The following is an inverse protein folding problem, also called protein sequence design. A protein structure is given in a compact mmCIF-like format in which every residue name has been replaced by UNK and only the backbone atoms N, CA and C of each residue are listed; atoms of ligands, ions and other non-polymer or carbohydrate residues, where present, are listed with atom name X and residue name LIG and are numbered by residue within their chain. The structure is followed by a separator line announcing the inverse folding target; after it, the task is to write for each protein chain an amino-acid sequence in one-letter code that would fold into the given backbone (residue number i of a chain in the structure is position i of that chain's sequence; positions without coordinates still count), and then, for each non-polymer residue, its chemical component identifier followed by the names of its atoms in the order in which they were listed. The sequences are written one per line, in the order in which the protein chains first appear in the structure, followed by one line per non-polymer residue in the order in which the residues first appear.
data_IF_837187412353
#
_entry.id   IF_837187412353
#
_cell.length_a   1.000
_cell.length_b   1.000
_cell.length_c   1.000
_cell.angle_alpha   90.00
_cell.angle_beta   90.00
_cell.angle_gamma   90.00
#
_symmetry.space_group_name_H-M   'P 1'
#
loop_
_entity.id
_entity.type
_entity.pdbx_description
1 polymer ?
#
# COMPACT_ATOMS: atom_id res chain seq x y z
N UNK A 1 46.39 21.29 16.42
CA UNK A 1 46.26 22.69 16.12
C UNK A 1 47.06 22.76 14.36
N UNK A 2 45.91 22.69 13.29
CA UNK A 2 46.80 23.07 12.00
C UNK A 2 47.43 24.18 11.72
N UNK A 3 48.23 24.12 11.93
CA UNK A 3 49.27 25.55 11.39
C UNK A 3 49.06 26.44 10.47
N UNK A 4 48.23 27.15 10.53
CA UNK A 4 47.96 28.68 9.34
C UNK A 4 49.12 29.16 8.85
N UNK A 5 48.84 28.67 7.55
CA UNK A 5 50.09 29.44 6.54
C UNK A 5 50.19 30.76 6.78
N UNK A 6 51.51 31.66 6.89
CA UNK A 6 51.58 33.18 6.72
C UNK A 6 50.82 33.56 5.76
N UNK A 7 49.51 34.65 6.38
CA UNK A 7 49.18 35.67 5.18
C UNK A 7 49.83 35.74 3.96
N UNK A 8 49.33 35.66 3.12
CA UNK A 8 49.98 35.82 1.41
C UNK A 8 50.32 37.31 1.06
N UNK A 9 50.67 38.21 1.11
CA UNK A 9 50.86 39.38 0.46
C UNK A 9 51.14 39.52 -0.99
N UNK A 10 50.89 39.89 -2.09
CA UNK A 10 51.83 40.33 -3.47
C UNK A 10 51.60 41.39 -3.54
N UNK A 11 52.43 42.31 -4.56
CA UNK A 11 52.43 43.78 -4.58
C UNK A 11 52.81 43.87 -6.05
N UNK A 12 51.86 44.35 -6.30
CA UNK A 12 51.93 44.70 -8.10
C UNK A 12 52.67 46.13 -8.10
N UNK A 13 53.44 46.33 -9.47
CA UNK A 13 54.17 46.96 -9.78
C UNK A 13 54.00 47.67 -11.35
N UNK A 14 54.45 48.50 -11.87
CA UNK A 14 54.21 49.09 -13.16
C UNK A 14 55.52 48.61 -14.04
N UNK A 15 56.42 48.59 -13.57
CA UNK A 15 57.72 48.90 -14.38
C UNK A 15 58.73 47.42 -12.74
N UNK A 16 60.20 47.38 -13.96
CA UNK A 16 60.88 46.75 -13.18
C UNK A 16 62.15 47.29 -12.22
N UNK A 17 61.97 49.21 -12.52
CA UNK A 17 62.60 49.97 -11.60
C UNK A 17 62.13 50.05 -10.07
N UNK A 18 60.30 49.87 -10.85
CA UNK A 18 59.50 50.21 -9.19
C UNK A 18 60.20 48.60 -7.96
N UNK A 19 59.93 47.48 -8.97
CA UNK A 19 60.33 45.95 -8.39
C UNK A 19 61.58 46.29 -6.90
N UNK A 20 63.07 46.87 -8.01
CA UNK A 20 64.02 47.42 -6.97
C UNK A 20 63.48 47.96 -5.70
N UNK A 21 63.32 49.18 -6.14
CA UNK A 21 62.89 49.93 -4.95
C UNK A 21 61.93 49.45 -3.52
N UNK A 22 60.62 49.21 -3.97
CA UNK A 22 59.63 47.95 -3.47
C UNK A 22 60.73 46.71 -2.66
N UNK A 23 61.93 45.91 -3.61
CA UNK A 23 62.87 45.26 -2.95
C UNK A 23 63.58 45.74 -1.55
N UNK A 24 64.08 46.93 -2.37
CA UNK A 24 64.97 47.71 -1.06
C UNK A 24 64.44 47.65 0.04
N UNK A 25 63.17 48.42 0.03
CA UNK A 25 62.11 48.82 1.05
C UNK A 25 61.58 47.63 1.85
N UNK A 26 61.72 46.38 1.52
CA UNK A 26 60.97 45.08 2.15
C UNK A 26 62.62 44.31 2.85
N UNK A 27 63.50 44.60 2.31
CA UNK A 27 64.65 43.70 3.21
C UNK A 27 65.11 44.02 4.57
N UNK A 28 64.73 45.69 5.10
CA UNK A 28 64.42 45.66 6.51
C UNK A 28 63.55 45.45 7.54
N UNK A 29 62.25 44.86 6.63
CA UNK A 29 60.97 44.65 7.03
C UNK A 29 60.85 43.24 7.70
N UNK A 30 60.68 43.16 9.07
CA UNK A 30 60.46 41.88 10.00
C UNK A 30 58.62 41.59 9.60
N UNK A 31 58.44 41.63 8.75
CA UNK A 31 56.83 41.41 8.66
C UNK A 31 56.45 39.53 9.24
N UNK A 32 57.27 38.86 8.53
CA UNK A 32 57.31 37.30 9.00
C UNK A 32 57.13 37.23 10.67
N UNK A 33 58.40 37.98 11.79
CA UNK A 33 58.08 37.52 12.61
C UNK A 33 56.65 38.33 13.70
N UNK A 34 56.99 40.22 12.84
CA UNK A 34 56.17 40.89 13.76
C UNK A 34 54.69 40.14 13.54
N UNK A 35 54.58 39.86 12.66
CA UNK A 35 52.64 40.01 11.97
C UNK A 35 52.43 38.36 11.38
N UNK A 36 52.85 37.74 11.26
CA UNK A 36 52.91 36.41 10.61
C UNK A 36 52.88 35.96 8.82
N UNK A 37 53.49 37.57 8.43
CA UNK A 37 53.08 37.67 7.45
C UNK A 37 53.99 37.91 6.34
N UNK A 38 53.89 37.23 4.96
CA UNK A 38 55.06 36.64 3.70
C UNK A 38 54.36 37.49 2.57
N UNK A 39 55.47 38.25 1.88
CA UNK A 39 55.19 39.03 0.59
C UNK A 39 55.94 38.40 -0.29
N UNK A 40 54.92 37.17 -0.93
CA UNK A 40 55.55 36.41 -1.80
C UNK A 40 56.12 36.44 -3.14
N UNK A 41 55.62 37.83 -3.84
CA UNK A 41 56.20 38.16 -4.90
C UNK A 41 55.57 40.17 -4.95
N UNK A 42 56.57 40.42 -6.13
CA UNK A 42 56.39 41.74 -6.61
C UNK A 42 56.33 41.46 -7.82
N UNK A 43 55.68 41.90 -8.88
CA UNK A 43 54.50 41.60 -10.23
C UNK A 43 54.94 42.93 -10.88
N UNK A 44 55.93 42.90 -11.42
CA UNK A 44 55.54 44.13 -12.51
C UNK A 44 54.96 44.00 -13.82
N UNK A 45 53.70 44.41 -13.54
CA UNK A 45 53.06 44.58 -15.07
C UNK A 45 51.80 45.56 -14.85
N UNK A 46 52.00 46.04 -16.25
CA UNK A 46 50.81 46.80 -16.69
C UNK A 46 49.82 46.28 -17.38
N UNK A 47 49.52 44.92 -17.48
CA UNK A 47 48.60 43.85 -18.49
C UNK A 47 47.78 43.26 -16.92
N UNK A 48 46.63 43.63 -16.80
CA UNK A 48 45.36 43.22 -15.98
C UNK A 48 45.40 41.60 -16.11
N UNK A 49 45.24 40.95 -17.17
CA UNK A 49 45.13 39.23 -17.21
C UNK A 49 46.99 38.67 -16.59
N UNK A 50 47.50 39.59 -17.21
CA UNK A 50 49.44 38.40 -15.98
C UNK A 50 48.90 39.02 -14.72
N UNK A 51 48.36 40.05 -13.99
CA UNK A 51 48.78 40.58 -13.11
C UNK A 51 47.35 39.56 -12.20
N UNK A 52 46.16 39.19 -13.08
CA UNK A 52 45.15 38.09 -12.65
C UNK A 52 45.42 36.42 -12.28
N UNK A 53 46.45 36.18 -13.25
CA UNK A 53 47.34 34.65 -13.17
C UNK A 53 48.17 35.29 -12.00
N UNK A 54 48.97 36.06 -11.91
CA UNK A 54 50.06 36.20 -10.98
C UNK A 54 49.39 36.19 -9.10
N UNK A 55 48.39 36.86 -9.29
CA UNK A 55 48.00 37.32 -8.04
C UNK A 55 46.65 36.15 -7.08
N UNK A 56 46.33 35.46 -8.33
CA UNK A 56 45.52 34.46 -7.88
C UNK A 56 45.74 33.78 -6.77
N UNK A 57 44.75 33.06 -5.74
CA UNK A 57 45.17 32.69 -4.51
C UNK A 57 45.82 33.44 -3.58
N UNK A 58 46.16 35.17 -3.56
CA UNK A 58 46.95 35.72 -2.32
C UNK A 58 45.60 36.05 -1.56
N UNK A 59 46.09 36.24 -0.25
CA UNK A 59 45.03 36.54 1.01
C UNK A 59 44.79 38.72 0.75
N UNK A 60 45.89 39.05 0.15
CA UNK A 60 45.90 40.85 -0.29
C UNK A 60 47.01 40.59 -1.19
N UNK A 61 46.39 41.66 -2.35
CA UNK A 61 46.52 42.26 -3.33
C UNK A 61 47.43 44.04 -2.87
N UNK A 62 48.74 44.27 -2.57
CA UNK A 62 48.72 45.60 -2.71
C UNK A 62 49.01 46.21 -4.34
N UNK A 63 48.92 47.85 -4.74
CA UNK A 63 48.92 48.16 -5.63
C UNK A 63 49.77 49.28 -5.87
N UNK A 64 50.75 49.29 -6.07
CA UNK A 64 51.93 50.16 -5.96
C UNK A 64 52.24 50.58 -7.15
N UNK A 65 50.87 51.41 -7.90
CA UNK A 65 51.33 52.13 -8.98
C UNK A 65 50.99 53.77 -8.67
N UNK A 66 52.03 54.45 -10.19
CA UNK A 66 52.13 55.73 -9.87
C UNK A 66 50.94 56.83 -9.57
N UNK A 67 50.95 57.91 -8.61
CA UNK A 67 50.06 59.08 -8.12
C UNK A 67 49.69 59.62 -9.17
N UNK A 68 50.08 59.24 -10.29
CA UNK A 68 49.34 60.51 -11.72
C UNK A 68 47.86 59.72 -12.22
N UNK A 69 47.45 60.25 -13.35
CA UNK A 69 46.25 59.77 -13.90
C UNK A 69 46.45 58.53 -14.61
N UNK A 70 47.29 58.08 -15.28
CA UNK A 70 47.55 56.68 -15.64
C UNK A 70 47.72 56.04 -14.81
N UNK A 71 48.54 56.38 -13.53
CA UNK A 71 48.41 54.70 -12.50
C UNK A 71 47.39 55.02 -11.51
N UNK A 72 46.50 55.85 -11.43
CA UNK A 72 45.22 55.67 -10.99
C UNK A 72 44.44 54.97 -11.51
N UNK A 73 43.97 55.35 -12.97
CA UNK A 73 43.37 54.56 -14.25
C UNK A 73 43.59 52.90 -13.83
N UNK A 74 44.95 52.72 -13.85
CA UNK A 74 45.58 51.60 -14.04
C UNK A 74 45.00 50.76 -12.52
N UNK A 75 45.47 51.02 -11.49
CA UNK A 75 45.10 50.79 -10.18
C UNK A 75 43.21 50.74 -10.23
N UNK A 76 42.54 51.35 -10.61
CA UNK A 76 41.29 51.00 -10.77
C UNK A 76 40.39 49.72 -11.45
N UNK A 77 41.53 49.60 -12.55
CA UNK A 77 41.36 48.44 -13.66
C UNK A 77 41.89 47.19 -12.69
N UNK A 78 42.72 47.46 -11.96
CA UNK A 78 43.46 46.05 -11.08
C UNK A 78 41.64 46.21 -10.46
N UNK A 79 41.61 47.14 -9.35
CA UNK A 79 40.81 46.53 -8.37
C UNK A 79 39.59 45.93 -8.79
N UNK A 80 38.68 45.91 -9.95
CA UNK A 80 37.58 45.98 -10.63
C UNK A 80 37.72 44.67 -10.84
N UNK A 81 39.19 44.24 -11.88
CA UNK A 81 39.27 42.74 -12.10
C UNK A 81 39.99 41.69 -11.48
N UNK A 82 39.96 41.87 -9.93
CA UNK A 82 40.78 40.99 -9.36
C UNK A 82 40.07 40.95 -7.86
N UNK A 83 38.93 41.19 -7.96
CA UNK A 83 37.81 41.44 -7.16
C UNK A 83 37.46 40.28 -6.35
N UNK A 84 37.59 39.16 -7.07
CA UNK A 84 36.94 37.95 -7.02
C UNK A 84 38.10 36.83 -6.64
N UNK A 85 39.28 37.06 -7.44
CA UNK A 85 40.90 36.50 -7.01
C UNK A 85 41.30 36.41 -6.03
N UNK A 86 41.08 37.13 -5.29
CA UNK A 86 42.08 37.34 -3.92
C UNK A 86 41.16 38.13 -2.75
N UNK A 87 41.90 37.58 -1.81
CA UNK A 87 40.88 38.19 -0.65
C UNK A 87 40.54 39.45 -0.19
N UNK A 88 41.79 40.35 -0.38
CA UNK A 88 41.49 41.68 0.02
C UNK A 88 42.77 42.51 -1.56
N UNK A 89 42.22 43.70 -1.90
CA UNK A 89 42.71 44.07 -2.60
C UNK A 89 43.23 45.74 -1.61
N UNK A 90 44.38 46.76 -1.84
CA UNK A 90 44.15 48.10 -1.39
C UNK A 90 45.72 48.25 -2.72
N UNK A 91 45.47 49.47 -2.31
CA UNK A 91 46.39 50.41 -3.27
C UNK A 91 46.63 51.00 -2.31
N UNK A 92 48.19 51.58 -2.38
CA UNK A 92 49.24 52.14 -1.39
C UNK A 92 49.14 53.91 -2.04
N UNK A 93 48.97 54.44 -1.04
CA UNK A 93 48.91 55.81 -0.60
C UNK A 93 49.89 56.67 -0.94
N UNK A 94 51.02 56.40 -1.22
CA UNK A 94 52.09 57.16 -2.11
C UNK A 94 52.20 58.86 -1.69
N UNK A 95 52.99 59.78 -1.19
CA UNK A 95 52.94 60.42 -1.66
C UNK A 95 53.11 61.41 -3.11
N UNK A 96 52.14 62.28 -3.17
CA UNK A 96 51.94 63.29 -4.60
C UNK A 96 53.37 63.58 -4.85
N UNK A 97 53.14 63.49 -6.43
CA UNK A 97 54.69 64.52 -7.11
C UNK A 97 55.84 63.45 -7.47
N UNK A 98 55.58 62.46 -6.83
CA UNK A 98 56.60 61.35 -6.61
C UNK A 98 56.24 59.99 -7.75
N UNK A 99 57.11 59.72 -8.32
CA UNK A 99 56.64 58.33 -9.18
C UNK A 99 57.83 57.17 -8.30
N UNK A 100 57.07 56.19 -7.89
CA UNK A 100 57.55 54.87 -7.13
C UNK A 100 59.04 54.86 -7.33
N UNK A 101 59.68 55.31 -8.59
CA UNK A 101 60.97 55.52 -8.50
C UNK A 101 61.59 56.01 -7.79
N UNK A 102 61.38 57.42 -7.31
CA UNK A 102 61.88 58.70 -6.50
C UNK A 102 61.68 58.62 -5.30
N UNK A 103 60.97 57.32 -4.58
CA UNK A 103 60.66 57.64 -3.48
C UNK A 103 61.57 56.91 -2.15
N UNK A 104 61.86 57.28 -1.32
CA UNK A 104 62.65 57.06 -0.39
C UNK A 104 61.76 55.54 0.58
N UNK A 105 63.07 54.70 -0.08
CA UNK A 105 62.41 53.29 0.78
C UNK A 105 61.78 53.14 2.02
N UNK A 106 62.05 54.14 2.74
CA UNK A 106 61.70 54.32 4.31
C UNK A 106 60.30 54.95 4.46
N UNK A 107 60.12 55.74 3.46
CA UNK A 107 58.85 56.11 3.07
C UNK A 107 57.59 54.41 2.54
N UNK A 108 58.37 54.52 1.21
CA UNK A 108 57.44 53.21 1.07
C UNK A 108 57.01 51.82 1.42
N UNK A 109 57.89 51.83 2.49
CA UNK A 109 57.96 50.71 3.81
C UNK A 109 57.18 50.63 4.94
N UNK A 110 57.13 51.96 4.95
CA UNK A 110 55.62 53.00 5.90
C UNK A 110 54.25 52.43 5.42
N UNK A 111 54.87 52.72 4.55
CA UNK A 111 53.03 52.53 3.15
C UNK A 111 52.86 51.50 3.22
N UNK A 112 53.68 50.41 3.08
CA UNK A 112 53.46 48.94 2.78
C UNK A 112 53.14 48.43 4.10
N UNK A 113 52.93 48.88 5.09
CA UNK A 113 52.60 48.23 6.94
C UNK A 113 51.43 48.88 6.73
N UNK A 114 51.33 50.62 6.58
CA UNK A 114 50.14 50.98 6.66
C UNK A 114 49.48 50.34 5.99
N UNK A 115 49.00 49.99 4.57
CA UNK A 115 48.27 49.48 3.28
C UNK A 115 47.69 47.95 4.38
N UNK A 116 48.92 46.81 4.75
CA UNK A 116 48.67 45.83 4.96
C UNK A 116 47.89 45.70 6.64
N UNK A 117 47.64 46.89 7.80
CA UNK A 117 46.69 47.11 8.55
C UNK A 117 45.59 47.47 8.31
N UNK A 118 45.28 48.58 7.47
CA UNK A 118 44.10 48.76 6.41
C UNK A 118 43.37 47.66 6.30
N UNK A 119 44.02 47.14 5.38
CA UNK A 119 43.33 45.80 4.80
C UNK A 119 42.78 44.59 5.79
N UNK A 120 43.95 44.81 7.03
CA UNK A 120 43.60 43.56 8.06
C UNK A 120 42.65 44.36 8.70
N UNK A 121 42.10 45.28 9.62
CA UNK A 121 41.24 46.51 9.72
C UNK A 121 39.92 45.78 9.09
N UNK A 122 39.63 46.21 7.62
CA UNK A 122 38.84 45.68 6.93
C UNK A 122 38.27 44.44 7.05
N UNK A 123 38.85 43.77 6.77
CA UNK A 123 39.17 42.50 7.51
C UNK A 123 38.12 42.04 8.63
N UNK A 124 38.70 42.22 9.71
CA UNK A 124 38.51 42.09 11.35
C UNK A 124 36.52 42.75 11.32
N UNK A 125 36.58 44.18 11.07
CA UNK A 125 34.87 44.82 10.84
C UNK A 125 34.15 43.97 10.29
N UNK A 126 34.60 42.94 9.26
CA UNK A 126 33.27 42.01 8.56
C UNK A 126 33.26 41.19 9.33
N UNK A 127 34.38 40.27 9.97
CA UNK A 127 33.94 39.12 11.16
C UNK A 127 32.69 39.05 11.43
N UNK A 128 32.13 39.85 11.88
CA UNK A 128 30.68 39.67 12.28
C UNK A 128 29.61 39.36 11.51
N UNK A 129 29.47 39.92 10.53
CA UNK A 129 29.08 39.34 9.22
C UNK A 129 29.70 38.05 8.52
N UNK A 130 30.59 37.73 8.56
CA UNK A 130 31.05 36.37 8.25
C UNK A 130 30.43 35.44 9.16
N UNK A 131 30.59 35.82 10.41
CA UNK A 131 29.49 34.35 11.32
C UNK A 131 28.20 34.49 11.59
N UNK A 132 27.88 35.63 11.11
CA UNK A 132 26.20 35.45 11.04
C UNK A 132 26.53 34.08 9.48
N UNK A 133 26.90 34.67 8.31
CA UNK A 133 26.75 33.92 7.04
C UNK A 133 26.75 32.20 7.40
N UNK A 134 28.14 31.91 8.35
CA UNK A 134 28.56 30.64 8.83
C UNK A 134 27.34 30.16 9.96
N UNK A 135 26.58 30.79 10.54
CA UNK A 135 25.55 30.31 11.14
C UNK A 135 24.36 29.68 10.62
N UNK A 136 24.06 31.05 9.91
CA UNK A 136 22.99 30.59 8.23
C UNK A 136 23.41 29.31 7.90
N UNK A 137 24.50 28.76 7.39
CA UNK A 137 25.09 27.82 6.88
C UNK A 137 24.63 26.94 8.04
N UNK A 138 24.94 26.84 8.60
CA UNK A 138 25.30 25.31 9.77
C UNK A 138 23.33 25.49 10.00
N UNK A 139 22.64 26.33 10.24
CA UNK A 139 21.30 26.19 10.61
C UNK A 139 20.60 25.59 9.28
N UNK A 140 21.20 26.09 7.69
CA UNK A 140 21.00 25.13 6.91
C UNK A 140 21.13 23.85 6.52
N UNK A 141 22.61 23.21 6.92
CA UNK A 141 23.41 22.10 7.26
C UNK A 141 22.29 21.12 8.23
N UNK A 142 21.85 21.44 9.14
CA UNK A 142 21.53 20.89 9.63
C UNK A 142 19.44 20.70 9.73
N UNK A 143 18.98 21.53 9.24
CA UNK A 143 17.99 21.50 8.26
C UNK A 143 17.70 20.49 7.29
N UNK A 144 18.59 20.46 6.24
CA UNK A 144 19.38 19.58 5.29
C UNK A 144 19.31 18.11 6.17
N UNK A 145 19.82 17.93 6.71
CA UNK A 145 20.16 16.47 8.02
C UNK A 145 18.79 15.98 8.50
N UNK A 146 17.69 16.90 8.76
CA UNK A 146 16.62 16.29 9.18
C UNK A 146 15.89 16.41 8.03
N UNK A 147 15.78 16.82 7.14
CA UNK A 147 14.78 15.95 5.88
C UNK A 147 15.49 15.08 5.38
N UNK A 148 16.94 14.68 5.26
CA UNK A 148 16.94 13.50 4.77
C UNK A 148 16.49 12.84 5.89
N UNK A 149 16.39 13.12 7.40
CA UNK A 149 15.55 11.88 7.75
C UNK A 149 14.37 11.22 7.22
N UNK A 150 13.72 12.64 7.56
CA UNK A 150 12.03 12.68 7.16
C UNK A 150 11.73 11.84 6.05
N UNK A 151 12.68 12.11 4.48
CA UNK A 151 12.65 11.29 3.27
C UNK A 151 12.54 9.74 3.99
N UNK A 152 13.81 9.16 4.48
CA UNK A 152 13.94 7.65 4.88
C UNK A 152 12.55 7.21 5.43
N UNK A 153 12.45 8.06 6.83
CA UNK A 153 11.22 7.59 7.35
C UNK A 153 9.84 7.41 6.61
N UNK A 154 9.93 8.31 5.41
CA UNK A 154 8.69 8.29 4.79
C UNK A 154 8.62 6.99 3.74
N UNK A 155 9.90 6.91 3.09
CA UNK A 155 10.38 6.15 2.19
C UNK A 155 10.19 4.42 2.52
N UNK A 156 10.66 4.08 4.03
CA UNK A 156 9.93 3.28 4.72
C UNK A 156 9.03 2.50 4.80
N UNK A 157 8.20 3.81 5.38
CA UNK A 157 6.39 3.49 5.36
C UNK A 157 5.68 3.27 4.32
N UNK A 158 6.12 3.98 2.95
CA UNK A 158 5.41 3.83 1.60
C UNK A 158 5.90 2.39 1.51
N UNK A 159 7.14 1.57 1.50
CA UNK A 159 7.63 0.35 1.38
C UNK A 159 6.70 -0.63 2.16
N UNK A 160 5.96 -0.50 3.33
CA UNK A 160 5.32 -0.94 4.36
C UNK A 160 3.77 -0.83 3.83
N UNK A 161 3.43 -0.11 3.29
CA UNK A 161 2.06 0.26 2.51
C UNK A 161 2.15 -0.24 1.21
N UNK A 162 3.00 -0.16 0.52
CA UNK A 162 2.96 -1.25 -1.07
C UNK A 162 2.62 -2.93 -0.58
N UNK A 163 3.32 -3.37 0.60
CA UNK A 163 3.29 -4.79 0.96
C UNK A 163 1.70 -5.49 1.36
N UNK A 164 1.24 -4.12 2.31
CA UNK A 164 0.01 -4.62 2.97
C UNK A 164 -1.08 -4.19 1.58
N UNK A 165 -0.83 -3.26 0.92
CA UNK A 165 -1.69 -3.34 -0.29
C UNK A 165 -1.53 -4.79 -1.24
N UNK A 166 -0.20 -5.13 -1.61
CA UNK A 166 -0.21 -5.91 -2.21
C UNK A 166 -1.09 -7.18 -1.19
N UNK A 167 -1.05 -7.43 -0.35
CA UNK A 167 -1.75 -8.89 0.45
C UNK A 167 -3.21 -8.42 0.21
N UNK A 168 -3.28 -7.23 0.36
CA UNK A 168 -4.92 -6.69 0.33
C UNK A 168 -5.72 -6.98 -1.01
N UNK A 169 -4.51 -6.92 -2.24
CA UNK A 169 -4.93 -7.25 -3.49
C UNK A 169 -4.90 -8.60 -3.44
N UNK A 170 -4.38 -9.24 -3.33
CA UNK A 170 -4.38 -10.87 -3.52
C UNK A 170 -4.98 -11.46 -2.46
N UNK A 171 -5.71 -10.65 -1.50
CA UNK A 171 -6.88 -11.17 -0.47
C UNK A 171 -8.19 -10.76 -1.22
N UNK A 172 -8.56 -9.98 -1.87
CA UNK A 172 -9.22 -9.54 -2.12
C UNK A 172 -9.71 -10.45 -4.01
N UNK A 173 -8.48 -11.21 -4.50
CA UNK A 173 -8.50 -12.09 -5.54
C UNK A 173 -8.97 -13.63 -5.04
N UNK A 174 -8.41 -13.47 -4.04
CA UNK A 174 -8.95 -15.24 -3.14
C UNK A 174 -10.66 -15.02 -3.24
N UNK A 175 -10.70 -13.72 -2.37
CA UNK A 175 -12.54 -13.72 -1.90
C UNK A 175 -13.39 -13.88 -3.33
N UNK A 176 -12.83 -13.03 -4.19
CA UNK A 176 -13.65 -13.54 -5.45
C UNK A 176 -14.06 -14.57 -6.43
N UNK A 177 -12.70 -15.86 -6.07
CA UNK A 177 -12.83 -16.93 -6.21
C UNK A 177 -13.49 -17.89 -5.62
N UNK A 178 -13.25 -17.32 -4.45
CA UNK A 178 -14.14 -18.03 -3.26
C UNK A 178 -16.09 -17.50 -3.67
N UNK A 179 -16.36 -16.55 -3.74
CA UNK A 179 -17.77 -16.16 -4.30
C UNK A 179 -17.94 -16.45 -5.27
N UNK A 180 -17.61 -16.79 -6.52
CA UNK A 180 -17.78 -17.52 -7.92
C UNK A 180 -18.10 -18.89 -7.65
N UNK A 181 -17.33 -19.60 -6.51
CA UNK A 181 -16.96 -20.83 -6.30
C UNK A 181 -18.56 -21.44 -5.71
N UNK A 182 -18.84 -20.08 -4.57
CA UNK A 182 -20.42 -20.73 -3.78
C UNK A 182 -21.63 -20.12 -4.55
N UNK A 183 -21.32 -19.11 -5.51
CA UNK A 183 -22.40 -18.96 -6.50
C UNK A 183 -22.80 -20.31 -7.43
N UNK A 184 -21.65 -20.86 -8.01
CA UNK A 184 -22.04 -21.96 -8.59
C UNK A 184 -22.28 -23.50 -7.79
N UNK A 185 -21.90 -23.33 -6.83
CA UNK A 185 -22.65 -24.93 -5.90
C UNK A 185 -24.06 -24.30 -5.33
N UNK A 186 -23.94 -22.73 -5.21
CA UNK A 186 -25.48 -22.27 -4.96
C UNK A 186 -26.50 -22.33 -6.26
N UNK A 187 -26.33 -22.14 -7.51
CA UNK A 187 -26.83 -22.95 -8.65
C UNK A 187 -27.55 -24.39 -9.19
N UNK A 188 -25.98 -25.32 -8.55
CA UNK A 188 -26.44 -26.17 -8.41
C UNK A 188 -27.48 -26.92 -7.58
N UNK A 189 -27.33 -26.16 -6.31
CA UNK A 189 -28.04 -26.38 -5.07
C UNK A 189 -29.57 -26.58 -5.78
N UNK A 190 -29.80 -25.27 -5.96
CA UNK A 190 -30.98 -24.45 -6.94
C UNK A 190 -31.13 -25.57 -7.66
N UNK A 191 -30.93 -26.10 -8.85
CA UNK A 191 -31.02 -27.16 -9.63
C UNK A 191 -31.76 -28.42 -9.24
N UNK A 192 -30.97 -28.85 -8.10
CA UNK A 192 -31.30 -29.84 -7.11
C UNK A 192 -32.46 -30.04 -6.77
N UNK A 193 -32.55 -29.06 -5.78
CA UNK A 193 -33.68 -28.71 -5.62
C UNK A 193 -35.07 -28.52 -5.93
N UNK A 194 -34.71 -28.23 -7.15
CA UNK A 194 -35.78 -28.05 -7.96
C UNK A 194 -37.04 -29.36 -8.89
N UNK A 195 -35.41 -30.06 -9.10
CA UNK A 195 -35.92 -31.48 -9.44
C UNK A 195 -36.23 -32.00 -8.40
N UNK A 196 -35.50 -32.52 -6.88
CA UNK A 196 -36.36 -33.13 -5.80
C UNK A 196 -38.24 -32.64 -5.57
N UNK A 197 -38.36 -31.16 -5.53
CA UNK A 197 -39.67 -30.54 -5.90
C UNK A 197 -40.75 -31.27 -6.95
N UNK A 198 -40.24 -31.51 -8.05
CA UNK A 198 -40.82 -32.09 -9.32
C UNK A 198 -40.95 -33.47 -9.20
N UNK A 199 -40.22 -34.50 -8.14
CA UNK A 199 -40.40 -35.51 -8.05
C UNK A 199 -40.83 -35.53 -7.00
N UNK A 200 -40.79 -34.82 -5.83
CA UNK A 200 -42.22 -34.62 -5.01
C UNK A 200 -43.56 -34.97 -5.58
N UNK A 201 -43.81 -33.83 -6.27
CA UNK A 201 -44.73 -33.25 -6.94
C UNK A 201 -45.52 -34.86 -7.85
N UNK A 202 -44.53 -35.59 -8.78
CA UNK A 202 -45.30 -36.45 -9.49
C UNK A 202 -45.56 -37.30 -8.41
N UNK A 203 -44.77 -37.47 -7.33
CA UNK A 203 -44.94 -38.64 -5.81
C UNK A 203 -46.51 -38.66 -5.74
N UNK A 204 -46.68 -37.70 -5.02
CA UNK A 204 -48.01 -36.94 -4.51
C UNK A 204 -49.44 -36.93 -6.02
N UNK A 205 -49.04 -36.88 -7.01
CA UNK A 205 -49.95 -37.07 -8.09
C UNK A 205 -50.19 -38.29 -8.29
N UNK A 206 -49.30 -39.64 -7.76
CA UNK A 206 -49.66 -40.34 -8.40
C UNK A 206 -50.66 -41.07 -7.50
N UNK A 207 -52.04 -41.46 -7.92
CA UNK A 207 -52.49 -42.25 -6.99
C UNK A 207 -52.27 -43.70 -5.98
N UNK A 208 -51.48 -43.54 -4.86
CA UNK A 208 -50.59 -44.48 -4.30
C UNK A 208 -51.80 -45.23 -3.81
N UNK A 209 -51.67 -46.42 -4.21
CA UNK A 209 -52.98 -47.61 -2.97
C UNK A 209 -52.08 -47.06 -1.47
N UNK A 210 -53.05 -46.91 -0.68
CA UNK A 210 -53.41 -47.14 0.37
C UNK A 210 -53.19 -48.31 1.18
N UNK A 211 -52.36 -48.90 2.31
CA UNK A 211 -52.87 -50.56 2.95
C UNK A 211 -53.28 -50.68 4.15
N UNK A 212 -54.90 -51.11 3.99
CA UNK A 212 -55.06 -50.54 5.51
C UNK A 212 -55.20 -52.21 5.88
N UNK A 213 -55.07 -52.10 7.73
CA UNK A 213 -55.92 -53.51 7.55
C UNK A 213 -57.61 -54.32 8.23
N UNK A 214 -57.51 -55.48 7.40
CA UNK A 214 -58.67 -55.64 7.10
C UNK A 214 -59.42 -55.82 8.77
N UNK A 215 -58.93 -56.74 9.33
CA UNK A 215 -59.26 -56.77 11.13
C UNK A 215 -59.77 -56.02 11.53
N UNK A 216 -58.89 -54.52 11.70
CA UNK A 216 -58.88 -52.87 12.37
C UNK A 216 -59.98 -52.50 11.56
N UNK A 217 -60.15 -52.74 10.14
CA UNK A 217 -61.36 -51.36 9.48
C UNK A 217 -62.57 -52.44 9.50
N UNK A 218 -63.04 -53.51 9.38
CA UNK A 218 -63.88 -54.19 9.35
C UNK A 218 -64.28 -53.72 11.27
N UNK A 219 -63.64 -54.04 12.14
CA UNK A 219 -64.02 -53.65 13.27
C UNK A 219 -64.29 -51.97 13.37
N UNK A 220 -63.93 -50.97 12.52
CA UNK A 220 -64.10 -49.76 13.07
C UNK A 220 -65.09 -49.89 12.12
N UNK A 221 -65.74 -49.75 10.56
CA UNK A 221 -66.82 -49.96 9.87
C UNK A 221 -68.06 -50.38 10.55
N UNK A 222 -68.02 -51.63 11.41
CA UNK A 222 -69.34 -52.42 11.80
C UNK A 222 -68.96 -52.94 13.22
N UNK A 223 -68.13 -52.35 13.80
CA UNK A 223 -68.36 -52.73 15.75
C UNK A 223 -68.43 -54.20 15.81
N UNK A 224 -67.46 -55.17 14.85
CA UNK A 224 -67.22 -56.54 14.73
C UNK A 224 -66.21 -57.28 14.70
N UNK A 225 -65.93 -58.20 15.40
CA UNK A 225 -64.77 -59.01 15.45
C UNK A 225 -65.07 -59.57 13.82
N UNK A 226 -63.98 -59.72 12.93
CA UNK A 226 -63.97 -60.60 11.96
C UNK A 226 -63.62 -61.87 11.76
N UNK A 227 -64.67 -62.88 11.88
CA UNK A 227 -64.83 -64.46 12.26
C UNK A 227 -64.15 -64.89 11.19
N UNK A 228 -64.29 -64.52 10.03
CA UNK A 228 -64.41 -65.40 8.20
C UNK A 228 -63.45 -64.53 7.15
N UNK A 229 -62.20 -64.09 7.15
CA UNK A 229 -61.36 -63.42 6.38
C UNK A 229 -61.53 -63.99 4.68
N UNK A 230 -61.76 -65.50 4.63
CA UNK A 230 -61.65 -65.82 3.42
C UNK A 230 -62.57 -65.39 2.58
N UNK A 231 -63.51 -65.46 3.07
CA UNK A 231 -65.22 -64.86 2.50
C UNK A 231 -64.75 -63.81 2.18
N UNK A 232 -64.82 -62.82 2.22
CA UNK A 232 -64.04 -61.66 2.31
C UNK A 232 -62.85 -61.60 0.88
N UNK A 233 -61.79 -62.38 0.82
CA UNK A 233 -60.87 -62.16 -0.37
C UNK A 233 -62.01 -63.54 -1.44
N UNK A 234 -62.93 -63.92 -0.65
CA UNK A 234 -63.52 -64.77 -2.16
C UNK A 234 -64.39 -64.12 -3.27
N UNK A 235 -65.04 -63.22 -2.20
CA UNK A 235 -66.24 -62.44 -2.73
C UNK A 235 -65.58 -61.42 -3.89
N UNK A 236 -64.36 -60.78 -3.51
CA UNK A 236 -63.44 -59.41 -4.16
C UNK A 236 -63.01 -60.31 -4.88
N UNK A 237 -62.17 -61.41 -4.93
CA UNK A 237 -61.62 -62.50 -6.14
C UNK A 237 -62.58 -62.70 -6.68
N UNK A 238 -64.30 -62.93 -6.45
CA UNK A 238 -64.80 -63.20 -7.91
C UNK A 238 -65.41 -62.03 -8.41
N UNK A 239 -65.84 -60.83 -7.58
CA UNK A 239 -66.27 -59.62 -8.01
C UNK A 239 -65.50 -58.33 -8.90
N UNK A 240 -64.29 -58.82 -8.80
CA UNK A 240 -62.71 -57.76 -9.26
C UNK A 240 -62.91 -56.72 -9.17
N UNK A 241 -63.27 -55.73 -7.96
CA UNK A 241 -63.63 -54.26 -8.18
C UNK A 241 -62.42 -53.67 -8.62
N UNK A 242 -62.69 -52.25 -9.33
CA UNK A 242 -61.43 -51.44 -10.29
C UNK A 242 -60.93 -50.66 -8.56
N UNK A 243 -59.52 -50.82 -8.62
CA UNK A 243 -58.84 -49.60 -7.73
C UNK A 243 -59.10 -50.75 -6.47
N UNK A 244 -59.60 -51.59 -6.11
CA UNK A 244 -58.96 -52.38 -4.71
C UNK A 244 -58.20 -53.72 -5.37
N UNK A 245 -57.03 -54.28 -4.07
CA UNK A 245 -56.37 -55.92 -4.16
C UNK A 245 -56.51 -55.81 -2.41
N UNK A 246 -56.88 -57.00 -2.11
CA UNK A 246 -56.71 -57.83 -0.98
C UNK A 246 -55.50 -58.70 -1.36
N UNK A 247 -54.70 -59.20 -0.02
CA UNK A 247 -54.13 -59.96 0.40
C UNK A 247 -53.55 -59.89 1.44
N UNK A 248 -53.06 -61.20 2.06
CA UNK A 248 -52.70 -61.71 3.76
C UNK A 248 -52.91 -60.97 4.84
N UNK A 249 -54.64 -60.48 4.99
CA UNK A 249 -55.28 -59.80 5.99
C UNK A 249 -55.53 -58.15 5.95
N UNK A 250 -54.83 -57.58 4.31
CA UNK A 250 -55.47 -56.25 4.28
C UNK A 250 -55.89 -56.12 2.73
N UNK A 251 -56.34 -54.78 3.01
CA UNK A 251 -57.19 -54.06 1.70
C UNK A 251 -56.01 -52.81 1.61
N UNK A 252 -55.71 -52.77 0.06
CA UNK A 252 -55.38 -51.73 -0.77
C UNK A 252 -56.14 -50.95 -1.09
N UNK A 253 -56.14 -49.66 -1.04
CA UNK A 253 -57.18 -49.01 -2.08
C UNK A 253 -56.97 -46.94 -1.75
N UNK A 254 -57.11 -46.44 -3.01
CA UNK A 254 -56.65 -45.24 -3.18
C UNK A 254 -56.94 -44.66 -1.82
N UNK A 255 -58.10 -45.05 -1.37
CA UNK A 255 -58.35 -43.91 0.12
C UNK A 255 -59.06 -44.91 1.27
N UNK A 256 -59.21 -44.79 2.56
CA UNK A 256 -59.84 -45.41 3.45
C UNK A 256 -61.06 -45.52 3.70
N UNK A 257 -62.14 -44.66 2.99
CA UNK A 257 -63.14 -44.36 2.30
C UNK A 257 -63.47 -45.85 1.12
N UNK A 258 -62.89 -45.93 0.27
CA UNK A 258 -63.30 -46.45 -0.73
C UNK A 258 -62.62 -48.25 -0.61
N UNK A 259 -61.66 -48.15 0.31
CA UNK A 259 -61.83 -49.48 1.33
C UNK A 259 -62.91 -50.08 2.26
N UNK A 260 -63.51 -48.93 2.96
CA UNK A 260 -64.58 -49.23 3.36
C UNK A 260 -65.79 -49.15 2.66
N UNK A 261 -66.42 -48.64 2.26
CA UNK A 261 -67.52 -49.02 1.01
C UNK A 261 -67.17 -49.82 0.07
N UNK A 262 -66.43 -50.56 -0.12
CA UNK A 262 -66.33 -52.25 -0.75
C UNK A 262 -66.19 -53.21 0.31
N UNK A 263 -65.94 -52.90 1.75
CA UNK A 263 -66.08 -53.49 2.63
C UNK A 263 -67.93 -53.79 3.09
N UNK A 264 -68.45 -52.64 2.77
CA UNK A 264 -70.19 -52.74 3.16
C UNK A 264 -70.82 -53.20 1.89
N UNK A 265 -70.10 -53.31 0.82
CA UNK A 265 -70.86 -54.01 -0.17
C UNK A 265 -70.37 -55.22 0.28
N UNK A 266 -69.58 -55.96 0.34
CA UNK A 266 -69.05 -57.38 0.83
C UNK A 266 -70.17 -57.85 1.66
N UNK A 267 -70.33 -56.44 2.88
CA UNK A 267 -71.18 -57.31 4.16
C UNK A 267 -72.40 -57.29 3.97
N UNK A 268 -73.03 -56.39 2.85
CA UNK A 268 -74.51 -56.47 1.90
C UNK A 268 -74.74 -57.77 1.14
N UNK A 269 -73.53 -58.24 0.48
CA UNK A 269 -73.53 -59.74 -0.10
C UNK A 269 -73.76 -61.40 1.03
N UNK A 270 -72.52 -60.79 1.86
CA UNK A 270 -72.71 -61.53 3.49
C UNK A 270 -74.02 -62.03 3.93
N UNK A 271 -74.49 -60.81 4.10
CA UNK A 271 -76.53 -60.93 4.97
C UNK A 271 -76.86 -61.57 4.14
N UNK A 272 -77.13 -61.26 2.71
CA UNK A 272 -77.99 -61.99 1.97
C UNK A 272 -77.21 -63.22 1.62
N UNK A 273 -76.44 -63.88 1.73
CA UNK A 273 -76.25 -65.41 1.59
C UNK A 273 -76.36 -65.71 2.84
N UNK A 274 -75.99 -64.87 4.21
CA UNK A 274 -77.01 -65.58 5.27
C UNK A 274 -77.83 -65.87 5.60
N UNK A 275 -78.90 -64.70 4.81
CA UNK A 275 -80.40 -64.57 4.64
C UNK A 275 -80.60 -65.80 4.50
N UNK A 276 -80.40 -66.08 2.99
CA UNK A 276 -80.54 -67.40 2.22
C UNK A 276 -80.41 -68.77 3.14
N UNK A 277 -79.46 -68.82 3.80
CA UNK A 277 -79.41 -69.63 4.91
C UNK A 277 -80.36 -70.08 5.85
N UNK A 278 -80.75 -68.71 6.59
CA UNK A 278 -81.94 -69.04 7.60
C UNK A 278 -83.19 -69.18 6.74
N UNK A 279 -83.16 -68.34 5.75
CA UNK A 279 -84.73 -69.05 5.01
C UNK A 279 -84.82 -70.33 4.94
N UNK A 280 -83.12 -71.38 4.57
CA UNK A 280 -83.29 -72.43 4.44
C UNK A 280 -83.42 -73.48 5.54
N UNK A 281 -83.17 -72.86 6.65
CA UNK A 281 -83.51 -73.00 8.05
C UNK A 281 -84.63 -73.24 9.12
N UNK A 282 -85.30 -72.06 8.76
CA UNK A 282 -87.04 -72.00 8.85
C UNK A 282 -87.71 -73.03 8.32
N UNK A 283 -87.63 -73.58 7.38
CA UNK A 283 -88.62 -74.54 6.26
C UNK A 283 -87.79 -75.90 6.72
N UNK A 284 -86.77 -76.01 7.33
CA UNK A 284 -86.94 -77.93 8.06
C UNK A 284 -86.68 -77.63 9.80
N UNK A 285 -87.86 -77.69 10.03
CA UNK A 285 -88.14 -77.75 11.74
C UNK A 285 -86.86 -78.45 12.42
N UNK A 286 -86.35 -78.09 13.11
CA UNK A 286 -85.56 -78.85 14.39
C UNK A 286 -85.76 -80.89 13.66
N UNK A 287 -84.89 -80.94 13.45
CA UNK A 287 -84.03 -82.52 13.84
C UNK A 287 -82.92 -82.99 13.48
N UNK A 288 -82.16 -82.47 13.42
CA UNK A 288 -80.32 -83.37 13.18
C UNK A 288 -80.20 -82.99 11.74
N UNK A 289 -79.45 -81.49 11.60
CA UNK A 289 -78.06 -81.31 10.86
C UNK A 289 -76.80 -82.18 11.78
N UNK A 290 -76.45 -83.13 11.07
CA UNK A 290 -74.84 -83.51 10.65
C UNK A 290 -75.35 -83.57 8.81
N UNK A 291 -74.68 -83.29 7.78
CA UNK A 291 -73.35 -83.49 7.86
C UNK A 291 -72.59 -82.71 6.95
N UNK A 292 -71.04 -83.09 6.71
CA UNK A 292 -70.56 -83.01 4.98
C UNK A 292 -71.80 -82.92 4.46
N UNK A 293 -71.52 -82.12 3.63
CA UNK A 293 -72.21 -82.52 2.19
C UNK A 293 -72.34 -80.76 1.58
N UNK A 294 -71.34 -80.75 0.93
CA UNK A 294 -70.89 -79.46 -0.27
C UNK A 294 -69.53 -80.02 -0.88
N UNK A 295 -68.63 -80.57 -1.31
CA UNK A 295 -67.54 -80.77 -2.08
C UNK A 295 -68.34 -81.07 -3.33
N UNK A 296 -68.19 -79.50 -3.98
CA UNK A 296 -68.20 -79.08 -5.18
C UNK A 296 -67.78 -77.51 -5.64
#
# INVERSE_FOLDING_TARGET
MEMRNPIDVRIIVEGASDVENVSRALQNIALGAEYHITISSIIPTTNTEIAKKAVNGADIVLIATDVDAPGRELAEKYQKVLKKEVGHIERMKLPFGHDVEYIDPVLIRREIKNAIIRSGLLSIANLGRFREIKNRLKDSEDKIKELNKEIQDLSSERDTLVNKNQELADSEERLKLKQQSLQEEFKVTKQRYADVKNQYGILINKTLYERFSLSELWKETFNETLNEEENITFITSEFKPENIVLGQGFIAAPSRKDAADWLKVIRTVLIFYDSKIEDLKEEIGDERFSPHLLKE
#
